data_IF_706208267233
#
_entry.id   IF_706208267233
#
_cell.length_a   1.000
_cell.length_b   1.000
_cell.length_c   1.000
_cell.angle_alpha   90.00
_cell.angle_beta   90.00
_cell.angle_gamma   90.00
#
_symmetry.space_group_name_H-M   'P 1'
#
loop_
_entity.id
_entity.type
_entity.pdbx_description
1 polymer ?
#
# COMPACT_ATOMS: atom_id res chain seq x y z
N UNK A 1 6.18 -13.54 10.62
CA UNK A 1 5.34 -11.84 10.41
C UNK A 1 6.11 -11.09 11.45
N UNK A 2 6.28 -10.35 11.55
CA UNK A 2 7.49 -9.27 12.50
C UNK A 2 6.39 -8.23 13.44
N UNK A 3 5.11 -8.08 12.83
CA UNK A 3 4.13 -6.91 12.96
C UNK A 3 2.60 -7.36 12.82
N UNK A 4 1.31 -7.24 13.93
CA UNK A 4 0.49 -7.27 13.95
C UNK A 4 0.00 -6.23 15.19
N UNK A 5 -0.87 -5.61 14.66
CA UNK A 5 -1.72 -4.67 15.51
C UNK A 5 -3.09 -4.60 15.21
N UNK A 6 -4.23 -4.76 15.78
CA UNK A 6 -5.56 -4.45 16.12
C UNK A 6 -5.83 -3.67 16.78
N UNK A 7 -6.95 -2.79 16.10
CA UNK A 7 -7.63 -1.95 17.31
C UNK A 7 -8.91 -1.72 16.85
N UNK A 8 -9.89 -1.48 17.54
CA UNK A 8 -11.37 -1.48 17.84
C UNK A 8 -11.59 0.06 17.74
N UNK A 9 -12.01 0.94 16.54
CA UNK A 9 -12.31 2.03 17.01
C UNK A 9 -14.20 2.54 17.30
N UNK A 10 -14.51 1.39 17.79
CA UNK A 10 -16.53 0.96 17.78
C UNK A 10 -16.92 0.83 16.31
N UNK A 11 -18.16 0.25 16.07
CA UNK A 11 -18.80 0.16 14.54
C UNK A 11 -17.99 1.02 13.89
N UNK A 12 -18.08 0.33 12.61
CA UNK A 12 -17.82 1.14 11.16
C UNK A 12 -16.77 0.07 10.32
N UNK A 13 -16.50 0.48 9.46
CA UNK A 13 -15.67 -0.26 7.98
C UNK A 13 -14.66 -1.19 8.47
N UNK A 14 -14.64 -2.28 8.16
CA UNK A 14 -13.18 -3.32 8.23
C UNK A 14 -11.99 -2.53 7.25
N UNK A 15 -11.25 -2.27 7.96
CA UNK A 15 -9.95 -1.89 7.05
C UNK A 15 -8.40 -2.81 7.94
N UNK A 16 -8.09 -3.36 6.37
CA UNK A 16 -7.23 -4.22 6.82
C UNK A 16 -5.66 -3.64 5.62
N UNK A 17 -4.77 -3.44 6.38
CA UNK A 17 -3.27 -2.70 6.23
C UNK A 17 -2.45 -3.66 5.71
N UNK A 18 -1.97 -4.13 4.74
CA UNK A 18 -0.54 -5.19 4.59
C UNK A 18 0.93 -4.39 4.34
N UNK A 19 1.34 -4.09 4.95
CA UNK A 19 3.59 -3.86 4.23
C UNK A 19 4.57 -5.17 4.43
N UNK A 20 5.17 -5.04 3.79
CA UNK A 20 6.50 -6.35 3.20
C UNK A 20 5.90 -7.04 2.55
N UNK A 21 5.05 -6.75 1.55
CA UNK A 21 4.63 -8.28 0.37
C UNK A 21 5.76 -8.61 -0.28
N UNK A 22 6.89 -8.48 -1.07
CA UNK A 22 8.03 -8.65 -1.38
C UNK A 22 9.11 -7.72 -0.79
N UNK A 23 10.42 -8.58 -1.44
CA UNK A 23 11.65 -8.80 -0.86
C UNK A 23 11.82 -7.82 0.75
N UNK A 24 12.18 -6.67 1.08
CA UNK A 24 12.67 -6.10 2.29
C UNK A 24 11.56 -5.02 2.31
N UNK A 25 10.45 -4.83 2.06
CA UNK A 25 9.75 -3.49 1.37
C UNK A 25 9.26 -3.51 2.97
N UNK A 26 9.32 -4.17 3.68
CA UNK A 26 8.66 -4.37 5.45
C UNK A 26 9.16 -3.53 6.28
N UNK A 27 10.71 -3.31 5.86
CA UNK A 27 11.81 -2.51 6.47
C UNK A 27 11.25 -0.86 6.44
N UNK A 28 10.86 -0.52 5.19
CA UNK A 28 10.04 0.77 5.02
C UNK A 28 8.65 1.03 5.67
N UNK A 29 7.55 -0.18 5.17
CA UNK A 29 6.14 -0.12 5.65
C UNK A 29 5.73 0.06 7.38
N UNK A 30 6.79 -0.27 7.27
CA UNK A 30 6.80 -0.56 9.33
C UNK A 30 7.12 0.68 9.84
N UNK A 31 7.45 1.39 9.43
CA UNK A 31 8.07 2.73 9.80
C UNK A 31 6.79 3.58 9.63
N UNK A 32 6.00 3.55 8.80
CA UNK A 32 4.76 4.03 8.67
C UNK A 32 3.24 3.53 9.83
N UNK A 33 3.41 2.10 9.59
CA UNK A 33 2.30 1.83 10.45
C UNK A 33 2.61 1.82 11.83
N UNK A 34 3.76 1.54 12.57
CA UNK A 34 4.21 2.39 13.94
C UNK A 34 3.67 3.65 14.26
N UNK A 35 3.98 4.70 13.25
CA UNK A 35 3.50 5.73 13.62
C UNK A 35 1.71 6.51 13.34
N UNK A 36 1.45 5.39 13.27
CA UNK A 36 -0.55 5.75 13.08
C UNK A 36 -1.14 5.51 14.71
N UNK A 37 -1.98 6.74 14.85
CA UNK A 37 -1.98 6.77 16.14
C UNK A 37 -3.78 6.95 16.00
N UNK A 38 -4.37 6.37 17.42
CA UNK A 38 -6.23 6.22 17.60
C UNK A 38 -6.54 7.91 17.02
N UNK A 39 -6.39 8.73 17.21
CA UNK A 39 -6.89 10.08 16.75
C UNK A 39 -6.77 10.35 15.09
N UNK A 40 -6.06 9.52 14.94
CA UNK A 40 -5.89 9.51 13.24
C UNK A 40 -6.32 8.53 12.15
N UNK A 41 -7.64 7.49 12.90
CA UNK A 41 -8.98 6.45 12.63
C UNK A 41 -10.01 7.38 12.64
N UNK A 42 -11.35 6.74 12.03
CA UNK A 42 -12.22 6.89 12.06
C UNK A 42 -12.98 6.32 12.53
N UNK A 43 -13.95 5.60 13.06
CA UNK A 43 -15.07 4.71 13.44
C UNK A 43 -14.68 3.74 12.73
N UNK A 44 -14.23 2.23 13.14
CA UNK A 44 -14.24 1.25 12.69
C UNK A 44 -13.40 0.07 13.22
N UNK A 45 -12.78 -1.44 12.50
CA UNK A 45 -11.93 -1.93 12.83
C UNK A 45 -10.78 -1.69 12.21
N UNK A 46 -9.76 -2.02 12.72
CA UNK A 46 -8.22 -1.66 11.73
C UNK A 46 -7.34 -2.58 12.12
N UNK A 47 -6.65 -3.03 11.35
CA UNK A 47 -6.02 -4.69 11.25
C UNK A 47 -4.65 -4.54 10.56
N UNK A 48 -3.69 -4.27 11.04
CA UNK A 48 -2.65 -3.77 10.69
C UNK A 48 -1.23 -5.11 10.54
N UNK A 49 -0.62 -5.77 9.50
CA UNK A 49 0.28 -6.67 9.29
C UNK A 49 1.57 -6.32 8.47
N UNK A 50 2.43 -6.77 8.91
CA UNK A 50 4.06 -6.31 8.24
C UNK A 50 5.05 -7.30 7.97
N UNK A 51 5.08 -7.68 7.14
CA UNK A 51 6.29 -8.91 6.99
C UNK A 51 7.51 -8.31 6.90
N UNK A 52 8.53 -9.01 7.98
CA UNK A 52 9.67 -8.38 7.76
C UNK A 52 10.53 -8.78 6.41
N UNK A 53 10.30 -10.04 5.68
CA UNK A 53 11.16 -10.38 4.60
C UNK A 53 9.94 -11.26 3.67
N UNK A 54 10.14 -11.45 2.55
CA UNK A 54 9.01 -11.90 1.66
C UNK A 54 10.45 -12.51 0.30
N UNK A 55 9.95 -13.30 -0.90
CA UNK A 55 10.71 -13.50 -1.71
C UNK A 55 10.54 -12.13 -2.81
N UNK A 56 11.18 -11.61 -3.59
CA UNK A 56 10.88 -10.63 -4.71
C UNK A 56 10.18 -10.77 -5.61
N UNK A 57 8.80 -11.62 -5.47
CA UNK A 57 7.93 -11.85 -7.09
C UNK A 57 7.07 -10.86 -6.95
N UNK A 58 6.24 -10.20 -8.08
CA UNK A 58 5.70 -9.26 -8.02
C UNK A 58 4.18 -9.97 -7.61
N UNK A 59 3.34 -9.03 -7.34
CA UNK A 59 2.10 -9.12 -6.62
C UNK A 59 1.16 -9.10 -7.88
N UNK A 60 1.87 -9.06 -9.44
CA UNK A 60 1.14 -8.99 -10.70
C UNK A 60 1.45 -10.60 -11.31
N UNK A 61 1.78 -11.37 -10.72
CA UNK A 61 1.97 -12.64 -11.09
C UNK A 61 1.59 -13.49 -10.27
N UNK A 62 0.91 -14.19 -10.73
CA UNK A 62 0.18 -15.56 -10.08
C UNK A 62 0.99 -16.87 -8.85
N UNK A 63 2.23 -16.68 -9.27
CA UNK A 63 3.41 -17.48 -8.60
C UNK A 63 3.01 -16.61 -7.22
N UNK A 64 3.17 -15.05 -7.32
CA UNK A 64 2.85 -14.35 -5.66
C UNK A 64 1.84 -15.14 -4.64
N UNK A 65 0.72 -15.74 -5.23
CA UNK A 65 -0.67 -15.42 -4.49
C UNK A 65 -0.58 -17.27 -3.86
N UNK A 66 0.21 -17.94 -4.63
CA UNK A 66 1.18 -19.63 -4.27
C UNK A 66 2.43 -19.26 -3.36
N UNK A 67 3.16 -18.65 -2.93
CA UNK A 67 3.90 -18.20 -1.50
C UNK A 67 3.35 -18.25 -0.38
N UNK A 68 4.01 -18.64 0.42
CA UNK A 68 3.70 -18.41 1.80
C UNK A 68 3.13 -16.74 2.39
N UNK A 69 3.44 -15.55 1.88
CA UNK A 69 3.49 -14.66 2.34
C UNK A 69 2.11 -14.24 1.39
N UNK A 70 1.84 -14.94 -0.12
CA UNK A 70 0.28 -14.51 -0.82
C UNK A 70 -0.34 -15.46 -0.54
N UNK A 71 -0.26 -16.35 0.07
CA UNK A 71 -1.48 -17.62 0.36
C UNK A 71 -1.58 -16.96 1.78
N UNK A 72 -1.30 -16.56 2.76
CA UNK A 72 -1.58 -15.58 3.80
C UNK A 72 -2.31 -14.36 3.43
N UNK A 73 -1.81 -13.57 2.90
CA UNK A 73 -2.66 -12.15 2.40
C UNK A 73 -3.75 -12.89 1.61
N UNK A 74 -3.96 -13.90 1.01
CA UNK A 74 -5.67 -14.43 0.61
C UNK A 74 -6.38 -14.86 1.76
N UNK A 75 -5.80 -15.92 2.71
CA UNK A 75 -6.30 -16.08 3.88
C UNK A 75 -6.97 -14.62 4.62
N UNK A 76 -6.30 -13.61 5.02
CA UNK A 76 -6.36 -12.42 5.77
C UNK A 76 -7.66 -11.89 4.33
N UNK A 77 -7.58 -12.01 3.79
CA UNK A 77 -8.70 -11.26 2.82
C UNK A 77 -10.03 -11.99 3.47
N UNK A 78 -10.12 -13.33 2.73
CA UNK A 78 -10.85 -14.05 2.66
C UNK A 78 -11.52 -13.52 4.74
N UNK A 79 -10.97 -13.98 5.18
CA UNK A 79 -11.19 -13.71 7.12
C UNK A 79 -11.87 -12.44 7.50
N UNK A 80 -11.09 -11.53 6.68
CA UNK A 80 -11.68 -10.35 7.24
C UNK A 80 -12.79 -9.62 6.67
N UNK A 81 -13.00 -10.04 5.11
CA UNK A 81 -14.01 -9.59 3.83
C UNK A 81 -13.97 -7.96 4.06
N UNK A 82 -12.75 -7.04 4.00
CA UNK A 82 -12.98 -5.60 4.15
C UNK A 82 -12.88 -4.71 3.42
N UNK A 83 -13.54 -3.89 3.79
CA UNK A 83 -14.57 -2.67 2.96
C UNK A 83 -13.20 -1.75 2.47
N UNK A 84 -11.85 -1.61 3.29
CA UNK A 84 -10.55 -0.95 2.79
C UNK A 84 -9.56 -2.22 3.24
N UNK A 85 -8.64 -2.34 1.85
CA UNK A 85 -7.75 -2.97 1.80
C UNK A 85 -6.53 -1.97 1.35
N UNK A 86 -5.46 -1.96 1.72
CA UNK A 86 -4.63 -1.23 1.43
C UNK A 86 -3.28 -2.34 1.88
N UNK A 87 -2.30 -2.08 0.43
CA UNK A 87 -1.22 -2.61 0.32
C UNK A 87 0.24 -1.38 0.53
N UNK A 88 1.36 -1.97 1.39
CA UNK A 88 2.12 -0.61 1.80
C UNK A 88 3.36 -1.00 0.93
N UNK A 89 3.56 -0.73 0.08
CA UNK A 89 4.94 -0.83 -0.80
C UNK A 89 5.85 0.18 -1.12
N UNK A 90 6.95 -0.03 -1.48
CA UNK A 90 8.22 0.42 -1.76
C UNK A 90 9.04 0.46 -3.01
N UNK A 91 9.26 1.22 -3.57
CA UNK A 91 10.06 0.89 -4.84
C UNK A 91 11.57 1.93 -4.88
N UNK A 92 12.24 1.23 -5.81
CA UNK A 92 13.53 1.79 -5.79
C UNK A 92 13.02 3.23 -7.01
N UNK A 93 13.74 4.49 -6.38
CA UNK A 93 13.67 6.03 -6.79
C UNK A 93 13.67 6.06 -8.34
N UNK A 94 14.88 5.07 -9.23
CA UNK A 94 15.42 4.67 -10.20
C UNK A 94 14.10 4.17 -10.98
N UNK A 95 13.34 3.70 -10.50
CA UNK A 95 12.65 3.14 -10.94
C UNK A 95 10.87 3.34 -11.66
N UNK A 96 11.45 5.46 -10.64
CA UNK A 96 9.96 5.93 -10.99
C UNK A 96 9.07 6.05 -11.77
N UNK A 97 10.21 6.35 -13.11
CA UNK A 97 9.46 7.00 -14.70
C UNK A 97 9.10 5.44 -14.76
N UNK A 98 9.49 4.51 -14.95
CA UNK A 98 8.85 3.23 -15.56
C UNK A 98 7.18 3.21 -14.50
N UNK A 99 7.18 3.39 -13.95
CA UNK A 99 6.11 2.72 -12.74
C UNK A 99 5.10 3.32 -13.27
N UNK A 100 4.68 5.07 -13.42
CA UNK A 100 4.05 5.88 -14.14
C UNK A 100 3.98 6.10 -15.84
N UNK A 101 5.03 4.92 -16.54
CA UNK A 101 5.15 4.93 -17.55
C UNK A 101 3.58 4.32 -18.31
N UNK A 102 3.49 4.47 -19.32
CA UNK A 102 2.43 3.88 -19.90
C UNK A 102 2.87 2.74 -20.99
N UNK A 103 4.38 2.46 -21.14
CA UNK A 103 4.77 1.55 -21.04
C UNK A 103 4.66 -0.19 -20.29
N UNK A 104 4.27 0.39 -18.68
CA UNK A 104 4.23 -0.97 -17.98
C UNK A 104 2.26 -1.31 -18.25
N UNK A 105 1.70 -0.25 -18.45
CA UNK A 105 0.38 -1.41 -19.27
C UNK A 105 1.00 -2.09 -20.77
N UNK A 106 1.83 -1.83 -21.94
CA UNK A 106 2.31 -2.43 -23.03
C UNK A 106 2.66 -3.78 -22.49
N UNK A 107 3.77 -3.91 -21.37
CA UNK A 107 4.37 -4.70 -21.21
C UNK A 107 3.61 -5.76 -19.85
N UNK A 108 3.07 -5.17 -19.23
CA UNK A 108 2.57 -6.06 -18.30
C UNK A 108 0.95 -6.28 -18.00
N UNK A 109 0.02 -5.73 -18.69
CA UNK A 109 -1.02 -5.71 -19.08
C UNK A 109 -1.90 -4.46 -17.25
N UNK A 110 -1.33 -3.91 -16.86
CA UNK A 110 -1.73 -3.00 -16.05
C UNK A 110 -1.46 -1.71 -15.74
N UNK A 111 -2.05 -0.51 -15.49
CA UNK A 111 -2.12 0.60 -15.21
C UNK A 111 -0.92 1.23 -15.07
N UNK A 112 -0.75 2.59 -15.77
CA UNK A 112 0.72 2.57 -14.59
C UNK A 112 0.16 3.56 -13.34
N UNK A 113 0.83 3.32 -12.28
CA UNK A 113 0.53 4.33 -10.90
C UNK A 113 0.13 5.72 -11.56
N UNK A 114 -0.55 6.37 -10.64
CA UNK A 114 -1.14 7.31 -10.28
C UNK A 114 0.22 8.33 -9.84
N UNK A 115 0.71 9.39 -10.06
CA UNK A 115 1.57 10.33 -9.42
C UNK A 115 0.62 10.95 -8.44
N UNK A 116 1.51 10.96 -7.23
CA UNK A 116 0.68 11.84 -5.86
C UNK A 116 1.98 13.00 -5.82
N UNK A 117 1.92 13.80 -5.06
CA UNK A 117 3.12 14.98 -4.51
C UNK A 117 4.61 14.21 -3.95
N UNK A 118 5.78 14.52 -4.30
CA UNK A 118 7.18 14.18 -3.75
C UNK A 118 7.32 12.57 -4.15
N UNK A 119 7.10 12.30 -5.26
CA UNK A 119 7.46 10.69 -5.45
C UNK A 119 6.85 9.47 -4.97
N UNK A 120 5.33 9.87 -4.28
CA UNK A 120 4.36 9.11 -3.84
C UNK A 120 3.29 9.03 -4.52
N UNK A 121 3.16 7.32 -5.31
CA UNK A 121 2.40 6.98 -6.15
C UNK A 121 1.57 5.85 -5.45
N UNK A 122 -0.05 6.05 -6.16
CA UNK A 122 -1.06 5.35 -5.54
C UNK A 122 -1.67 4.44 -7.05
N UNK A 123 -2.17 3.50 -6.54
CA UNK A 123 -2.73 2.64 -7.80
C UNK A 123 -3.79 1.82 -7.06
N UNK A 124 -4.94 1.09 -8.14
CA UNK A 124 -5.14 -0.35 -7.43
C UNK A 124 -4.43 -1.43 -7.53
N UNK A 125 -4.44 -2.36 -6.27
CA UNK A 125 -4.29 -3.78 -6.48
C UNK A 125 -4.12 -4.46 -7.34
N UNK A 126 -3.13 -5.34 -7.42
CA UNK A 126 -3.11 -6.33 -8.76
C UNK A 126 -4.60 -6.94 -9.15
N UNK A 127 -4.88 -7.00 -10.51
CA UNK A 127 -6.21 -7.47 -10.90
C UNK A 127 -6.29 -9.07 -10.62
N UNK A 128 -5.33 -9.69 -10.41
CA UNK A 128 -5.92 -11.11 -9.71
C UNK A 128 -6.45 -11.29 -8.90
N UNK A 129 -6.20 -10.06 -7.78
CA UNK A 129 -6.75 -10.23 -6.31
C UNK A 129 -8.40 -9.08 -6.64
N UNK A 130 -7.97 -8.38 -6.69
CA UNK A 130 -9.15 -7.31 -7.27
C UNK A 130 -10.11 -7.52 -7.70
N UNK A 131 -10.29 -8.66 -8.74
CA UNK A 131 -11.18 -8.90 -9.41
C UNK A 131 -12.10 -10.13 -8.88
N UNK A 132 -10.94 -10.90 -7.88
CA UNK A 132 -11.34 -12.13 -7.45
C UNK A 132 -12.36 -12.10 -6.20
N UNK A 133 -11.67 -11.39 -5.33
CA UNK A 133 -11.25 -11.83 -3.66
C UNK A 133 -12.43 -10.42 -3.28
N UNK A 134 -12.66 -9.40 -4.27
CA UNK A 134 -12.89 -8.11 -3.36
C UNK A 134 -14.49 -7.56 -4.52
N UNK A 135 -15.36 -7.00 -3.95
CA UNK A 135 -16.63 -6.70 -3.94
C UNK A 135 -16.69 -5.18 -4.83
N UNK A 136 -17.15 -4.76 -5.94
CA UNK A 136 -17.29 -3.43 -6.16
C UNK A 136 -16.93 -2.08 -5.61
N UNK A 137 -17.58 -2.76 -4.21
CA UNK A 137 -17.73 -1.45 -3.14
C UNK A 137 -16.34 -1.40 -2.28
N UNK A 138 -15.46 -2.24 -2.38
CA UNK A 138 -14.55 -2.45 -1.41
C UNK A 138 -13.19 -1.48 -2.16
N UNK A 139 -13.16 -0.54 -0.79
CA UNK A 139 -11.39 0.56 -1.41
C UNK A 139 -10.29 -0.46 -1.86
N UNK A 140 -10.13 -1.12 -2.68
CA UNK A 140 -8.58 -1.17 -2.83
C UNK A 140 -7.46 -0.75 -3.33
N UNK A 141 -6.29 -0.26 -2.76
CA UNK A 141 -5.70 0.49 -2.83
C UNK A 141 -3.85 -0.34 -2.38
N UNK A 142 -3.18 0.48 -3.62
CA UNK A 142 -1.62 0.03 -3.85
C UNK A 142 -0.91 1.17 -3.39
N UNK A 143 -0.12 1.55 -2.12
CA UNK A 143 0.88 2.51 -1.83
C UNK A 143 2.08 2.45 -2.03
N UNK A 144 2.77 3.59 -2.64
CA UNK A 144 3.88 3.27 -3.03
C UNK A 144 5.11 4.64 -2.57
N UNK A 145 5.97 3.92 -1.54
CA UNK A 145 7.18 5.02 -1.15
C UNK A 145 8.64 4.55 -2.19
N UNK A 146 9.63 5.78 -1.77
CA UNK A 146 10.78 5.67 -2.03
C UNK A 146 11.25 4.40 -1.01
N UNK A 147 11.90 3.40 -1.79
CA UNK A 147 12.73 2.82 -0.63
C UNK A 147 13.08 3.30 0.37
N UNK A 148 13.39 3.67 1.70
CA UNK A 148 14.13 4.57 2.77
C UNK A 148 15.39 3.69 2.57
N UNK A 149 15.56 2.13 2.54
CA UNK A 149 17.12 1.41 2.67
C UNK A 149 17.43 1.67 1.26
N UNK A 150 17.36 1.90 -0.14
CA UNK A 150 17.92 2.46 -1.00
C UNK A 150 18.02 3.76 -1.60
N UNK A 151 18.30 4.84 -0.87
CA UNK A 151 18.13 6.32 -0.88
C UNK A 151 19.71 6.71 -0.32
N UNK A 152 19.87 6.91 -1.18
CA UNK A 152 21.43 7.53 -0.99
C UNK A 152 21.88 9.12 -1.62
N UNK A 153 22.56 9.63 -1.19
CA UNK A 153 22.69 11.00 -1.63
C UNK A 153 22.60 11.29 -3.16
N UNK A 154 23.45 10.63 -4.12
CA UNK A 154 23.55 10.97 -5.28
C UNK A 154 22.14 10.50 -5.95
N UNK A 155 21.36 9.41 -5.61
CA UNK A 155 19.91 9.05 -5.92
C UNK A 155 18.87 10.26 -5.93
N UNK A 156 19.18 10.81 -4.34
CA UNK A 156 18.56 12.06 -4.44
C UNK A 156 18.42 13.13 -4.95
N UNK A 157 19.48 13.82 -5.22
CA UNK A 157 20.56 14.70 -5.99
C UNK A 157 19.57 14.52 -7.47
N UNK A 158 19.71 13.32 -7.93
CA UNK A 158 19.44 13.13 -9.19
C UNK A 158 17.88 12.95 -9.67
N UNK A 159 17.30 12.68 -8.53
CA UNK A 159 15.55 12.41 -8.81
C UNK A 159 15.02 14.07 -7.79
N UNK A 160 16.01 14.98 -7.11
CA UNK A 160 14.93 15.81 -6.57
C UNK A 160 14.66 15.47 -5.69
N UNK A 161 14.74 14.57 -4.94
CA UNK A 161 13.97 13.49 -3.88
C UNK A 161 14.16 14.44 -2.76
N UNK A 162 12.77 15.33 -1.98
CA UNK A 162 12.86 15.16 -0.28
C UNK A 162 12.00 14.39 0.38
N UNK A 163 13.40 13.58 1.12
CA UNK A 163 12.32 12.84 2.24
C UNK A 163 11.74 13.54 2.83
N UNK A 164 11.62 14.51 3.49
CA UNK A 164 10.61 14.89 4.82
C UNK A 164 9.41 15.30 3.89
N UNK A 165 9.26 15.75 2.95
CA UNK A 165 8.01 16.02 2.17
C UNK A 165 7.12 14.88 1.60
N UNK A 166 8.35 13.96 0.97
CA UNK A 166 7.50 12.72 0.62
C UNK A 166 7.04 11.79 1.29
N UNK A 167 7.50 11.93 3.06
CA UNK A 167 7.09 11.50 4.21
C UNK A 167 5.55 12.00 4.73
N UNK A 168 5.48 13.40 4.82
CA UNK A 168 4.48 13.89 4.90
C UNK A 168 3.53 13.74 3.77
N UNK A 169 3.78 13.68 2.75
CA UNK A 169 2.81 13.11 1.51
C UNK A 169 2.24 11.81 1.99
N UNK A 170 3.00 10.61 2.01
CA UNK A 170 3.00 9.61 2.15
C UNK A 170 1.85 9.01 3.57
N UNK A 171 2.17 9.89 4.40
CA UNK A 171 1.16 10.04 5.67
C UNK A 171 0.04 10.96 5.57
N UNK A 172 0.15 11.98 4.63
CA UNK A 172 -1.51 12.06 4.56
C UNK A 172 -2.17 11.46 3.71
N UNK A 173 -1.78 10.89 2.85
CA UNK A 173 -2.52 9.90 2.28
C UNK A 173 -3.12 8.76 2.73
N UNK A 174 -2.25 7.96 3.64
CA UNK A 174 -2.26 7.31 4.42
C UNK A 174 -3.27 7.35 5.59
N UNK A 175 -3.36 8.63 6.42
CA UNK A 175 -4.30 9.21 7.19
C UNK A 175 -5.23 9.32 6.41
N UNK A 176 -5.60 9.59 5.25
CA UNK A 176 -7.15 9.87 4.13
C UNK A 176 -7.74 8.44 4.20
N UNK A 177 -7.02 7.65 3.89
CA UNK A 177 -7.54 6.28 4.07
C UNK A 177 -7.98 6.09 5.59
N UNK A 178 -7.22 6.21 6.70
CA UNK A 178 -7.57 6.19 8.00
C UNK A 178 -8.43 6.62 8.73
N UNK A 179 -9.03 7.57 7.98
CA UNK A 179 -10.25 8.57 8.18
C UNK A 179 -11.28 8.74 7.55
N UNK A 180 -11.38 8.06 6.35
CA UNK A 180 -12.62 7.57 5.45
C UNK A 180 -13.79 6.66 6.06
N UNK A 181 -15.09 6.91 6.31
CA UNK A 181 -15.73 6.23 6.82
C UNK A 181 -16.29 5.45 5.64
N UNK A 182 -16.94 6.06 4.63
CA UNK A 182 -16.80 5.15 3.37
C UNK A 182 -15.64 5.01 1.91
N UNK A 183 -16.70 4.19 1.03
CA UNK A 183 -16.12 4.93 -0.35
C UNK A 183 -16.19 5.80 -0.92
N UNK A 184 -17.32 6.61 -0.60
CA UNK A 184 -17.82 7.84 -1.58
C UNK A 184 -17.16 9.20 -0.92
N UNK A 185 -16.65 8.93 0.50
CA UNK A 185 -16.01 9.67 1.21
C UNK A 185 -14.10 9.91 0.28
N UNK A 186 -14.02 8.96 0.91
CA UNK A 186 -12.37 8.54 0.05
C UNK A 186 -12.43 8.64 -1.45
N UNK A 187 -13.12 8.68 -2.34
CA UNK A 187 -12.90 8.72 -3.47
C UNK A 187 -13.08 10.30 -3.73
N UNK A 188 -14.19 11.17 -2.95
CA UNK A 188 -14.06 12.42 -3.11
C UNK A 188 -12.83 13.17 -2.88
N UNK A 189 -12.56 12.66 -1.62
CA UNK A 189 -11.09 13.35 -0.99
C UNK A 189 -10.01 12.92 -1.32
N UNK A 190 -9.84 12.58 -2.59
CA UNK A 190 -8.83 11.76 -2.84
C UNK A 190 -9.01 12.47 -4.73
N UNK A 191 -9.91 13.44 -5.06
CA UNK A 191 -10.21 13.69 -6.67
C UNK A 191 -9.70 14.72 -6.33
#
# INVERSE_FOLDING_TARGET
MSYFRYIDNGEGPIKLFIGGLHGNEGKTSIKFLKRIKTKDLSNGQFYFYNFDKSKYVSTIKQEYYESEIGSKILELINYFDPDFYTELHCYNLKNYDNLISMERYRKFGVPPLIKLENHVLISSVSPLIRLTYFSTDTVCKTLEFPCIEKLDNDVIKEFGFNKKLAIESYENLLKLILKSPSREYFEKEIS
#
